data_IF_683881214590
#
_entry.id   IF_683881214590
#
_cell.length_a   1.000
_cell.length_b   1.000
_cell.length_c   1.000
_cell.angle_alpha   90.00
_cell.angle_beta   90.00
_cell.angle_gamma   90.00
#
_symmetry.space_group_name_H-M   'P 1'
#
loop_
_entity.id
_entity.type
_entity.pdbx_description
1 polymer ?
#
# COMPACT_ATOMS: atom_id res chain seq x y z
N UNK A 1 1.54 13.44 76.23
CA UNK A 1 2.02 13.81 75.17
C UNK A 1 2.79 12.75 73.95
N UNK A 2 1.82 12.05 73.37
CA UNK A 2 1.89 11.37 72.19
C UNK A 2 1.51 11.06 71.46
N UNK A 3 0.68 12.11 70.90
CA UNK A 3 0.29 11.96 69.61
C UNK A 3 0.64 12.71 68.50
N UNK A 4 1.67 13.36 68.42
CA UNK A 4 2.32 14.60 67.44
C UNK A 4 3.19 13.18 66.70
N UNK A 5 3.92 12.28 67.26
CA UNK A 5 4.85 11.40 66.61
C UNK A 5 4.33 10.44 65.29
N UNK A 6 2.79 10.01 65.81
CA UNK A 6 2.74 9.44 64.54
C UNK A 6 1.81 9.90 63.36
N UNK A 7 1.85 10.78 63.83
CA UNK A 7 1.14 11.90 62.17
C UNK A 7 2.08 12.09 60.92
N UNK A 8 3.15 12.67 62.03
CA UNK A 8 4.30 12.68 61.22
C UNK A 8 4.98 11.75 59.86
N UNK A 9 5.03 10.11 60.83
CA UNK A 9 5.52 9.20 59.94
C UNK A 9 4.38 8.91 58.86
N UNK A 10 3.54 9.15 59.45
CA UNK A 10 2.26 8.67 57.78
C UNK A 10 2.34 9.99 56.79
N UNK A 11 2.78 10.82 57.60
CA UNK A 11 3.12 11.60 56.16
C UNK A 11 4.09 11.35 55.35
N UNK A 12 5.43 11.42 55.75
CA UNK A 12 6.47 10.98 54.41
C UNK A 12 6.55 10.00 54.15
N UNK A 13 5.59 8.45 54.49
CA UNK A 13 5.17 7.40 53.71
C UNK A 13 4.35 7.66 52.64
N UNK A 14 3.37 8.48 52.39
CA UNK A 14 2.61 9.20 51.37
C UNK A 14 3.69 9.90 50.50
N UNK A 15 4.38 11.08 50.89
CA UNK A 15 5.00 11.87 49.98
C UNK A 15 5.94 10.92 49.12
N UNK A 16 6.53 9.62 50.03
CA UNK A 16 7.33 9.02 48.70
C UNK A 16 6.65 7.81 48.08
N UNK A 17 5.64 7.63 48.35
CA UNK A 17 4.51 7.34 47.12
C UNK A 17 4.05 8.07 46.45
N UNK A 18 3.69 9.20 46.22
CA UNK A 18 3.93 10.50 45.38
C UNK A 18 4.72 10.40 44.58
N UNK A 19 6.08 10.65 44.86
CA UNK A 19 7.21 10.46 44.43
C UNK A 19 7.41 9.38 43.16
N UNK A 20 7.23 8.00 43.95
CA UNK A 20 7.45 7.08 43.06
C UNK A 20 6.62 6.92 41.99
N UNK A 21 5.17 7.63 41.97
CA UNK A 21 4.23 7.20 41.08
C UNK A 21 4.46 8.01 40.06
N UNK A 22 5.20 9.24 39.99
CA UNK A 22 5.77 9.63 39.09
C UNK A 22 6.70 9.46 38.16
N UNK A 23 7.42 8.22 38.33
CA UNK A 23 8.17 7.59 37.63
C UNK A 23 7.73 6.95 36.45
N UNK A 24 6.29 6.34 36.30
CA UNK A 24 5.87 6.08 35.64
C UNK A 24 5.59 5.76 33.66
N UNK A 25 5.29 7.47 33.70
CA UNK A 25 4.42 7.99 32.53
C UNK A 25 5.49 8.34 31.82
N UNK A 26 6.46 8.34 31.16
CA UNK A 26 6.82 8.64 30.04
C UNK A 26 6.40 7.16 28.97
N UNK A 27 5.83 6.92 28.59
CA UNK A 27 5.64 6.22 27.21
C UNK A 27 6.64 7.03 26.00
N UNK A 28 8.11 6.41 25.77
CA UNK A 28 8.64 7.03 25.03
C UNK A 28 8.25 7.04 23.57
N UNK A 29 7.50 7.99 23.17
CA UNK A 29 7.60 8.38 21.64
C UNK A 29 8.76 8.60 21.17
N UNK A 30 9.23 7.11 20.69
CA UNK A 30 9.56 6.66 19.86
C UNK A 30 10.01 7.41 18.40
N UNK A 31 9.66 8.57 18.02
CA UNK A 31 9.81 9.41 16.91
C UNK A 31 10.23 8.04 15.91
N UNK A 32 9.50 8.01 15.24
CA UNK A 32 9.64 7.30 14.12
C UNK A 32 10.10 8.11 12.80
N UNK A 33 11.82 7.33 12.95
CA UNK A 33 12.81 8.28 12.13
C UNK A 33 11.67 8.67 11.01
N UNK A 34 11.78 9.85 10.79
CA UNK A 34 10.99 10.95 9.57
C UNK A 34 12.15 10.38 8.04
N UNK A 35 12.84 9.79 8.56
CA UNK A 35 13.65 9.80 6.89
C UNK A 35 13.12 8.28 6.71
N UNK A 36 12.52 8.08 5.07
CA UNK A 36 12.52 7.43 4.33
C UNK A 36 13.84 6.22 4.53
N UNK A 37 13.35 4.70 5.07
CA UNK A 37 14.24 3.72 4.99
C UNK A 37 14.88 3.33 3.61
N UNK A 38 16.45 2.62 3.92
CA UNK A 38 17.31 2.31 2.44
C UNK A 38 16.65 1.62 1.63
N UNK A 39 15.98 1.01 2.64
CA UNK A 39 15.02 -0.56 2.02
C UNK A 39 13.10 -0.06 1.62
N UNK A 40 13.18 1.18 1.48
CA UNK A 40 12.09 1.40 1.07
C UNK A 40 11.33 0.85 -0.57
N UNK A 41 10.58 0.09 -0.14
CA UNK A 41 9.92 0.06 -1.69
C UNK A 41 8.51 -0.27 -1.47
N UNK A 42 7.87 0.28 -2.44
CA UNK A 42 6.24 -0.16 -2.51
C UNK A 42 5.67 -1.20 -4.23
N UNK A 43 5.31 -1.88 -4.07
CA UNK A 43 4.65 -2.61 -5.03
C UNK A 43 3.27 -2.45 -5.18
N UNK A 44 2.42 -2.03 -6.53
CA UNK A 44 1.16 -1.95 -6.25
C UNK A 44 0.95 -2.65 -7.61
N UNK A 45 -0.21 -3.49 -7.20
CA UNK A 45 -0.80 -4.30 -8.36
C UNK A 45 -2.61 -4.32 -8.56
N UNK A 46 -2.72 -4.04 -9.90
CA UNK A 46 -3.76 -4.00 -9.95
C UNK A 46 -4.15 -4.90 -11.04
N UNK A 47 -5.20 -5.69 -10.75
CA UNK A 47 -6.12 -6.78 -11.98
C UNK A 47 -7.22 -6.44 -11.93
N UNK A 48 -7.76 -6.12 -13.57
CA UNK A 48 -9.16 -6.02 -13.86
C UNK A 48 -10.34 -7.35 -13.47
N UNK A 49 -11.26 -7.02 -13.00
CA UNK A 49 -12.05 -8.09 -12.27
C UNK A 49 -12.91 -9.07 -13.74
N UNK A 50 -13.24 -10.26 -13.38
CA UNK A 50 -13.63 -11.07 -14.38
C UNK A 50 -14.66 -10.89 -14.55
N UNK A 51 -14.81 -10.10 -15.90
CA UNK A 51 -16.09 -9.60 -16.29
C UNK A 51 -15.87 -10.17 -17.67
N UNK A 52 -17.42 -10.40 -18.78
CA UNK A 52 -16.98 -11.02 -19.59
C UNK A 52 -17.76 -9.70 -21.01
N UNK A 53 -17.01 -9.24 -21.57
CA UNK A 53 -16.04 -9.63 -22.40
C UNK A 53 -14.71 -10.13 -22.19
N UNK A 54 -13.68 -11.22 -22.38
CA UNK A 54 -12.61 -11.48 -21.60
C UNK A 54 -11.35 -10.73 -21.82
N UNK A 55 -11.81 -9.04 -22.01
CA UNK A 55 -10.55 -8.39 -21.55
C UNK A 55 -9.93 -8.10 -20.49
N UNK A 56 -9.64 -9.23 -20.04
CA UNK A 56 -8.64 -9.28 -18.84
C UNK A 56 -7.33 -8.66 -18.73
N UNK A 57 -6.73 -7.98 -18.09
CA UNK A 57 -5.38 -7.33 -18.02
C UNK A 57 -4.94 -6.88 -16.56
N UNK A 58 -3.99 -7.02 -16.24
CA UNK A 58 -3.15 -6.25 -14.79
C UNK A 58 -1.85 -6.13 -14.91
N UNK A 59 -1.81 -4.84 -14.44
CA UNK A 59 -0.30 -3.79 -14.16
C UNK A 59 0.18 -4.27 -12.75
N UNK A 60 1.96 -3.91 -12.92
CA UNK A 60 2.11 -3.61 -11.60
C UNK A 60 2.86 -2.28 -11.59
N UNK A 61 3.02 -1.21 -10.47
CA UNK A 61 4.11 -0.58 -10.30
C UNK A 61 5.30 -0.79 -9.66
N UNK A 62 6.26 -0.80 -9.60
CA UNK A 62 7.13 -0.85 -8.25
C UNK A 62 7.98 0.10 -7.99
N UNK A 63 7.97 1.03 -7.09
CA UNK A 63 8.84 2.37 -6.73
C UNK A 63 10.04 1.40 -5.55
N UNK A 64 10.73 1.88 -6.11
CA UNK A 64 12.16 1.09 -5.13
C UNK A 64 12.81 0.43 -5.15
N UNK A 65 13.95 -0.02 -4.11
CA UNK A 65 15.07 0.75 -3.45
C UNK A 65 15.38 2.12 -4.22
N UNK A 66 15.37 3.25 -3.53
CA UNK A 66 15.36 4.68 -4.08
C UNK A 66 14.63 5.04 -5.46
N UNK A 67 15.24 5.58 -6.31
CA UNK A 67 14.49 6.59 -7.09
C UNK A 67 14.04 5.50 -8.33
N UNK A 68 14.25 4.41 -8.16
CA UNK A 68 14.51 3.66 -9.40
C UNK A 68 12.51 3.02 -9.30
N UNK A 69 11.98 3.23 -10.64
CA UNK A 69 10.73 2.58 -10.62
C UNK A 69 10.44 1.28 -11.61
N UNK A 70 9.76 0.68 -12.06
CA UNK A 70 9.43 -0.07 -12.75
C UNK A 70 7.55 -0.02 -12.92
N UNK A 71 7.18 -0.49 -14.53
CA UNK A 71 5.78 -0.57 -14.72
C UNK A 71 5.60 -1.50 -15.50
N UNK A 72 5.30 -2.58 -15.02
CA UNK A 72 4.67 -4.06 -15.67
C UNK A 72 3.46 -4.18 -16.08
N UNK A 73 3.10 -4.68 -17.26
CA UNK A 73 1.77 -4.72 -18.07
C UNK A 73 1.31 -6.03 -18.69
N UNK A 74 0.55 -6.78 -18.71
CA UNK A 74 -0.03 -8.08 -19.24
C UNK A 74 -1.16 -7.77 -19.35
N UNK A 75 -1.37 -7.90 -21.02
CA UNK A 75 -3.15 -8.38 -21.50
C UNK A 75 -3.48 -9.59 -21.22
N UNK A 76 -4.29 -10.11 -21.42
CA UNK A 76 -4.84 -11.34 -21.29
C UNK A 76 -5.11 -12.31 -20.26
N UNK A 77 -6.04 -13.08 -20.31
CA UNK A 77 -6.13 -14.14 -19.69
C UNK A 77 -4.18 -14.77 -19.26
N UNK A 78 -3.73 -14.92 -18.42
CA UNK A 78 -2.30 -16.00 -18.34
C UNK A 78 -1.82 -15.87 -16.93
N UNK A 79 -1.49 -17.35 -16.73
CA UNK A 79 -0.28 -17.34 -15.08
C UNK A 79 1.46 -17.08 -16.11
N UNK A 80 2.28 -16.74 -14.88
CA UNK A 80 3.25 -16.26 -15.15
C UNK A 80 3.82 -17.09 -15.74
N UNK A 81 4.89 -17.64 -16.84
CA UNK A 81 5.47 -16.27 -17.24
C UNK A 81 4.45 -16.19 -18.58
N UNK A 82 3.50 -14.93 -18.90
CA UNK A 82 2.29 -14.63 -19.94
C UNK A 82 3.46 -14.73 -20.86
N UNK A 83 2.73 -14.37 -22.43
CA UNK A 83 3.61 -14.64 -23.70
C UNK A 83 3.90 -13.28 -23.68
N UNK A 84 3.15 -12.22 -23.52
CA UNK A 84 2.77 -10.88 -23.55
C UNK A 84 3.27 -9.88 -22.48
N UNK A 85 4.36 -9.88 -21.95
CA UNK A 85 4.74 -8.80 -20.93
C UNK A 85 5.24 -7.79 -21.22
N UNK A 86 4.44 -6.57 -21.13
CA UNK A 86 5.44 -5.57 -21.38
C UNK A 86 5.82 -4.72 -19.94
N UNK A 87 7.27 -4.14 -20.41
CA UNK A 87 8.16 -3.75 -19.37
C UNK A 87 8.46 -2.30 -19.88
N UNK A 88 8.10 -1.40 -18.50
CA UNK A 88 9.12 0.50 -18.73
C UNK A 88 9.68 0.43 -17.30
N UNK A 89 10.08 1.29 -17.23
CA UNK A 89 11.17 1.90 -16.14
C UNK A 89 11.45 3.29 -16.33
N UNK A 90 11.18 4.20 -15.04
CA UNK A 90 11.13 5.30 -14.86
C UNK A 90 11.54 5.43 -13.59
N UNK A 91 12.01 6.80 -13.27
CA UNK A 91 12.67 7.61 -11.58
C UNK A 91 11.25 8.89 -11.20
N UNK A 92 11.64 8.31 -10.15
CA UNK A 92 10.64 9.73 -9.27
C UNK A 92 11.63 9.88 -8.42
N UNK A 93 11.58 11.37 -7.78
CA UNK A 93 12.58 12.12 -7.21
C UNK A 93 12.41 11.57 -5.42
N UNK A 94 13.72 12.15 -4.82
CA UNK A 94 13.45 11.80 -3.43
C UNK A 94 12.53 12.54 -3.08
N UNK A 95 12.17 13.69 -3.37
CA UNK A 95 10.93 14.28 -2.45
C UNK A 95 9.56 13.74 -2.35
N UNK A 96 9.27 12.72 -4.16
CA UNK A 96 8.12 12.23 -4.30
C UNK A 96 8.42 10.87 -3.16
N UNK A 97 9.23 10.15 -3.37
CA UNK A 97 9.83 8.73 -2.10
C UNK A 97 9.12 9.27 -0.56
N UNK A 98 10.21 10.09 -0.72
CA UNK A 98 9.18 11.56 1.23
C UNK A 98 8.17 11.38 1.29
N UNK A 99 7.53 11.98 0.55
CA UNK A 99 6.12 12.20 0.29
C UNK A 99 5.35 10.91 0.27
N UNK A 100 5.51 10.03 -0.27
CA UNK A 100 4.90 8.37 -0.40
C UNK A 100 5.27 7.95 0.80
N UNK A 101 6.22 7.78 1.49
CA UNK A 101 6.56 7.54 2.94
C UNK A 101 5.90 8.02 4.11
N UNK A 102 5.96 9.70 3.89
CA UNK A 102 4.84 10.17 4.88
C UNK A 102 3.46 9.81 4.78
N UNK A 103 2.72 9.74 3.61
CA UNK A 103 1.70 9.18 3.56
C UNK A 103 1.48 7.90 3.96
N UNK A 104 1.91 6.62 3.69
CA UNK A 104 2.05 5.90 4.64
C UNK A 104 1.85 5.45 5.82
N UNK A 105 2.72 6.73 6.15
CA UNK A 105 3.10 6.48 8.16
C UNK A 105 1.51 7.50 8.31
N UNK A 106 1.51 8.25 7.61
CA UNK A 106 0.33 8.85 8.16
C UNK A 106 -1.25 8.24 8.05
N UNK A 107 -1.59 7.75 7.50
CA UNK A 107 -2.74 6.71 7.39
C UNK A 107 -2.53 5.48 7.66
N UNK A 108 -1.47 5.05 8.46
CA UNK A 108 -0.66 3.78 9.39
C UNK A 108 -0.78 2.44 8.48
N UNK A 109 -0.36 2.63 7.37
CA UNK A 109 0.22 1.23 6.22
C UNK A 109 0.94 -0.03 7.08
N UNK A 110 2.00 0.68 7.90
CA UNK A 110 2.84 -0.23 8.67
C UNK A 110 2.24 -1.35 9.32
N UNK A 111 1.06 -1.86 9.55
CA UNK A 111 0.35 -2.85 10.21
C UNK A 111 -0.24 -3.76 9.56
N UNK A 112 -0.11 -4.83 9.97
CA UNK A 112 -0.54 -6.49 10.07
C UNK A 112 -2.12 -6.77 9.76
N UNK A 113 -2.51 -6.15 10.69
CA UNK A 113 -4.25 -6.65 10.41
C UNK A 113 -5.21 -5.36 10.03
N UNK A 114 -5.55 -6.00 8.95
CA UNK A 114 -6.50 -5.23 8.41
C UNK A 114 -8.72 -5.87 8.66
N UNK A 115 -9.27 -5.12 8.41
CA UNK A 115 -10.77 -4.81 8.61
C UNK A 115 -11.19 -5.55 7.51
N UNK A 116 -10.80 -6.60 6.76
CA UNK A 116 -11.55 -7.24 5.46
C UNK A 116 -12.70 -7.56 5.69
N UNK A 117 -13.30 -7.23 4.74
CA UNK A 117 -15.31 -7.71 4.59
C UNK A 117 -14.88 -8.81 2.86
N UNK A 118 -16.54 -8.99 2.10
CA UNK A 118 -16.62 -10.20 1.69
C UNK A 118 -16.09 -8.79 0.29
N UNK A 119 -15.61 -9.63 -0.63
CA UNK A 119 -15.23 -9.11 -2.27
C UNK A 119 -16.18 -9.39 -3.13
N UNK A 120 -16.66 -8.30 -3.64
CA UNK A 120 -17.47 -8.49 -4.99
C UNK A 120 -16.92 -9.68 -6.46
N UNK A 121 -17.78 -10.49 -5.98
CA UNK A 121 -17.03 -10.96 -7.33
C UNK A 121 -17.34 -10.42 -8.67
N UNK A 122 -15.76 -10.78 -9.56
CA UNK A 122 -15.52 -10.09 -10.52
C UNK A 122 -15.33 -8.30 -10.06
N UNK A 123 -15.26 -8.05 -9.28
CA UNK A 123 -14.52 -6.76 -8.91
C UNK A 123 -13.19 -6.65 -9.33
N UNK A 124 -12.51 -5.54 -9.88
CA UNK A 124 -11.24 -4.85 -9.55
C UNK A 124 -10.22 -4.78 -8.31
N UNK A 125 -8.88 -5.12 -8.38
CA UNK A 125 -7.88 -5.82 -7.11
C UNK A 125 -7.11 -4.80 -7.45
N UNK A 126 -7.01 -3.70 -6.10
CA UNK A 126 -5.45 -3.35 -6.48
C UNK A 126 -5.14 -3.55 -4.80
N UNK A 127 -3.66 -4.23 -4.72
CA UNK A 127 -3.07 -4.97 -3.93
C UNK A 127 -1.58 -3.83 -3.56
N UNK A 128 -1.44 -3.65 -2.77
CA UNK A 128 -0.01 -2.86 -2.35
C UNK A 128 0.97 -3.80 -1.58
N UNK A 129 1.73 -3.94 -1.46
CA UNK A 129 3.32 -4.33 -0.49
C UNK A 129 4.00 -3.33 -0.17
N UNK A 130 4.50 -3.61 0.79
CA UNK A 130 5.29 -2.22 1.31
C UNK A 130 6.38 -3.11 1.80
N UNK A 131 7.85 -2.64 1.61
CA UNK A 131 9.31 -3.22 1.93
C UNK A 131 9.85 -2.03 2.67
N UNK A 132 9.98 -2.13 4.08
CA UNK A 132 10.63 -0.98 4.68
C UNK A 132 11.44 -1.38 6.19
N UNK A 133 12.19 -1.03 6.38
CA UNK A 133 13.50 -1.70 7.88
C UNK A 133 13.09 -3.17 7.67
N UNK A 134 13.59 -3.71 6.74
CA UNK A 134 13.33 -4.85 6.63
C UNK A 134 12.17 -6.11 6.82
N UNK A 135 11.00 -4.93 7.05
CA UNK A 135 9.59 -5.57 6.81
C UNK A 135 8.79 -5.56 5.58
N UNK A 136 8.12 -6.29 5.06
CA UNK A 136 6.93 -6.97 4.89
C UNK A 136 5.78 -6.31 5.44
N UNK A 137 4.81 -5.53 4.12
CA UNK A 137 3.70 -5.16 4.87
C UNK A 137 2.48 -5.19 3.82
N UNK A 138 1.97 -6.14 3.95
CA UNK A 138 0.90 -6.65 2.79
C UNK A 138 -0.48 -5.73 3.02
N UNK A 139 -1.16 -5.66 2.04
CA UNK A 139 -2.21 -4.76 2.00
C UNK A 139 -3.70 -5.06 1.00
N UNK A 140 -4.55 -5.47 1.88
CA UNK A 140 -6.08 -6.47 1.42
C UNK A 140 -6.14 -5.05 -0.24
N UNK A 141 -7.21 -5.94 -1.01
CA UNK A 141 -7.62 -5.01 -2.14
C UNK A 141 -8.60 -3.85 -1.17
N UNK A 142 -8.92 -2.73 -1.76
CA UNK A 142 -9.79 -1.68 -1.34
C UNK A 142 -11.36 -2.29 -1.28
N UNK A 143 -11.30 -3.09 -2.64
CA UNK A 143 -12.72 -4.07 -2.61
C UNK A 143 -13.14 -4.85 -1.85
N UNK A 144 -11.78 -5.21 -1.20
CA UNK A 144 -12.04 -6.32 0.34
C UNK A 144 -11.77 -5.80 1.42
N UNK A 145 -12.10 -4.47 1.42
CA UNK A 145 -11.46 -3.66 2.67
C UNK A 145 -13.08 -2.86 3.39
N UNK A 146 -12.97 -2.55 4.88
CA UNK A 146 -14.50 -1.93 6.04
C UNK A 146 -13.58 -1.17 6.17
N UNK A 147 -14.63 -0.17 6.33
CA UNK A 147 -14.81 1.48 6.96
C UNK A 147 -13.86 2.56 6.08
N UNK A 148 -13.36 2.83 6.75
CA UNK A 148 -12.39 4.34 6.22
C UNK A 148 -10.86 3.88 5.23
N UNK A 149 -10.73 2.43 5.80
CA UNK A 149 -9.87 2.00 5.19
C UNK A 149 -9.50 1.83 3.80
N UNK A 150 -10.72 1.08 3.08
CA UNK A 150 -10.57 1.03 2.12
C UNK A 150 -10.78 2.83 0.80
N UNK A 151 -11.22 3.75 1.66
CA UNK A 151 -10.56 5.01 0.96
C UNK A 151 -9.43 5.22 0.78
N UNK A 152 -8.53 5.04 2.24
CA UNK A 152 -7.14 5.25 2.20
C UNK A 152 -6.03 4.55 1.66
N UNK A 153 -6.37 3.01 1.13
CA UNK A 153 -5.70 2.02 -0.11
C UNK A 153 -6.26 3.02 -1.14
N UNK A 154 -7.46 3.41 -1.60
CA UNK A 154 -7.47 4.06 -2.97
C UNK A 154 -6.80 5.04 -3.55
N UNK A 155 -6.73 6.20 -2.02
CA UNK A 155 -6.22 7.30 -2.14
C UNK A 155 -4.47 7.28 -2.32
N UNK A 156 -4.32 6.17 -1.23
CA UNK A 156 -2.34 5.91 -1.48
C UNK A 156 -2.43 5.43 -3.73
N UNK A 157 -3.45 4.28 -3.62
CA UNK A 157 -3.27 3.75 -4.89
C UNK A 157 -3.37 5.29 -6.29
N UNK A 158 -3.90 5.45 -6.44
CA UNK A 158 -4.40 6.91 -7.14
C UNK A 158 -2.86 7.55 -6.66
N UNK A 159 -2.22 8.10 -5.29
CA UNK A 159 -0.93 8.63 -5.46
C UNK A 159 0.40 7.71 -6.19
N UNK A 160 0.31 6.74 -6.16
CA UNK A 160 1.23 6.06 -6.98
C UNK A 160 1.11 6.12 -8.35
N UNK A 161 -0.14 5.92 -8.73
CA UNK A 161 -0.39 5.70 -10.26
C UNK A 161 0.15 7.15 -10.57
N UNK A 162 -0.28 8.68 -9.91
CA UNK A 162 0.29 9.94 -10.33
C UNK A 162 2.06 9.62 -10.59
N UNK A 163 2.42 9.53 -10.37
CA UNK A 163 3.68 9.26 -9.79
C UNK A 163 4.32 8.60 -11.21
N UNK A 164 3.40 7.75 -12.39
CA UNK A 164 3.80 7.46 -13.60
C UNK A 164 3.71 8.21 -14.55
N UNK A 165 4.67 8.64 -15.19
CA UNK A 165 4.50 9.33 -16.57
C UNK A 165 3.50 8.93 -17.02
N UNK A 166 3.07 10.13 -17.51
CA UNK A 166 1.77 9.53 -18.49
C UNK A 166 1.97 9.44 -19.62
N UNK A 167 3.03 9.39 -20.42
CA UNK A 167 3.86 8.45 -21.57
C UNK A 167 3.72 6.84 -21.44
N UNK A 168 3.65 6.37 -20.42
CA UNK A 168 3.96 5.00 -20.09
C UNK A 168 2.55 4.96 -19.75
N UNK A 169 1.57 5.34 -19.48
CA UNK A 169 0.01 5.72 -19.23
C UNK A 169 -0.20 5.35 -20.46
N UNK A 170 -0.17 5.93 -21.41
CA UNK A 170 -0.25 6.44 -23.16
C UNK A 170 0.21 5.01 -23.89
N UNK A 171 1.18 4.81 -23.33
CA UNK A 171 1.91 3.48 -24.33
C UNK A 171 1.03 2.12 -23.50
N UNK A 172 0.91 1.74 -22.18
CA UNK A 172 -0.17 0.83 -22.34
C UNK A 172 -1.56 1.00 -22.61
N UNK A 173 -2.02 2.27 -22.72
CA UNK A 173 -3.26 2.17 -23.40
C UNK A 173 -3.41 1.81 -25.18
N UNK A 174 -2.38 2.22 -25.13
CA UNK A 174 -2.29 1.22 -27.15
C UNK A 174 -1.87 0.08 -26.75
N UNK A 175 -1.59 -0.37 -26.39
CA UNK A 175 -1.53 -1.67 -26.15
C UNK A 175 -2.69 -2.45 -25.91
N UNK A 176 -3.63 -2.24 -25.03
CA UNK A 176 -4.74 -2.65 -24.51
C UNK A 176 -5.61 -2.62 -25.79
N UNK A 177 -5.33 -1.24 -26.25
CA UNK A 177 -6.27 -1.01 -27.63
C UNK A 177 -6.19 -2.07 -28.67
N UNK A 178 -4.88 -2.58 -28.86
CA UNK A 178 -4.37 -3.68 -29.58
C UNK A 178 -4.50 -4.66 -29.55
N UNK A 179 -4.75 -5.26 -28.52
CA UNK A 179 -5.38 -5.98 -27.99
C UNK A 179 -6.20 -6.84 -28.42
N UNK A 180 -7.62 -5.75 -27.66
CA UNK A 180 -9.29 -5.86 -27.82
C UNK A 180 -9.02 -6.12 -29.39
N UNK A 181 -8.25 -4.66 -30.64
CA UNK A 181 -9.11 -5.52 -31.48
C UNK A 181 -8.63 -6.01 -32.30
N UNK A 182 -7.31 -7.08 -31.67
CA UNK A 182 -7.20 -8.89 -32.37
C UNK A 182 -7.99 -9.33 -31.95
N UNK A 183 -8.66 -9.16 -30.82
CA UNK A 183 -9.41 -10.32 -29.99
C UNK A 183 -10.65 -10.38 -30.73
N UNK A 184 -11.24 -9.14 -31.15
CA UNK A 184 -12.37 -8.67 -31.47
C UNK A 184 -12.37 -9.38 -33.43
N UNK A 185 -11.47 -9.29 -33.99
CA UNK A 185 -11.17 -9.84 -34.97
C UNK A 185 -10.97 -11.39 -35.33
N UNK A 186 -10.48 -12.02 -34.27
CA UNK A 186 -10.47 -13.64 -33.98
C UNK A 186 -11.64 -13.86 -33.81
N UNK A 187 -12.78 -13.32 -33.11
CA UNK A 187 -13.64 -13.69 -32.57
C UNK A 187 -15.08 -13.84 -33.86
N UNK A 188 -14.84 -12.89 -34.67
CA UNK A 188 -15.36 -12.64 -35.66
C UNK A 188 -15.18 -13.70 -36.78
N UNK A 189 -13.98 -14.02 -37.04
CA UNK A 189 -13.56 -14.76 -37.87
C UNK A 189 -14.20 -16.65 -37.34
N UNK A 190 -14.24 -16.78 -36.21
CA UNK A 190 -14.92 -17.76 -35.78
C UNK A 190 -16.47 -17.78 -36.09
N UNK A 191 -17.14 -16.89 -36.03
CA UNK A 191 -19.19 -16.91 -35.93
C UNK A 191 -19.10 -16.98 -37.47
N UNK A 192 -18.13 -17.26 -38.79
CA UNK A 192 -18.13 -17.29 -39.57
C UNK A 192 -17.97 -18.30 -40.39
N UNK A 193 -17.69 -19.60 -39.64
CA UNK A 193 -17.77 -21.30 -40.11
C UNK A 193 -19.31 -22.28 -39.45
#
# INVERSE_FOLDING_TARGET
>A
MTYTKKILCSLSVLLLLLVLTQILIFPGCKQVDKNTPEDFEVSMHYDVGALPPQYHYYYEIKIGPGEQCFFEYQPGYGEQPAPLVWKSSFNVSQEQLDNLYRLLVYYNFFRIFWKEGETPCGSDSTYIEIKAGSKIFKIPSDSGLRGDDAAKVREIAEFIKELVPQKIWSEMQAMQQDFENSYDEMMNYQNDY
#
